data_IF_603416655015
#
_entry.id   IF_603416655015
#
_cell.length_a   1.000
_cell.length_b   1.000
_cell.length_c   1.000
_cell.angle_alpha   90.00
_cell.angle_beta   90.00
_cell.angle_gamma   90.00
#
_symmetry.space_group_name_H-M   'P 1'
#
loop_
_entity.id
_entity.type
_entity.pdbx_description
1 polymer ?
#
# COMPACT_ATOMS: atom_id res chain seq x y z
N UNK A 1 -6.36 -28.79 17.55
CA UNK A 1 -6.78 -28.08 16.12
C UNK A 1 -5.97 -27.25 15.64
N UNK A 2 -4.82 -27.11 14.94
CA UNK A 2 -4.28 -25.63 14.78
C UNK A 2 -4.94 -25.12 13.64
N UNK A 3 -5.67 -24.55 13.16
CA UNK A 3 -6.41 -24.12 12.44
C UNK A 3 -5.59 -22.65 11.73
N UNK A 4 -4.27 -23.03 11.22
CA UNK A 4 -3.28 -22.27 10.57
C UNK A 4 -4.31 -21.95 9.00
N UNK A 5 -4.44 -19.96 8.95
CA UNK A 5 -5.16 -19.93 7.66
C UNK A 5 -4.44 -19.91 6.79
N UNK A 6 -4.60 -20.36 5.37
CA UNK A 6 -3.96 -20.53 3.77
C UNK A 6 -2.90 -19.48 3.93
N UNK A 7 -1.60 -19.86 3.78
CA UNK A 7 -0.37 -19.07 3.93
C UNK A 7 -0.89 -18.23 2.23
N UNK A 8 -1.64 -17.26 1.66
CA UNK A 8 -1.51 -16.83 0.43
C UNK A 8 0.04 -16.33 0.92
N UNK A 9 0.83 -16.21 0.22
CA UNK A 9 2.21 -16.12 0.02
C UNK A 9 2.53 -14.47 -0.23
N UNK A 10 2.10 -13.99 1.46
CA UNK A 10 2.11 -12.77 1.49
C UNK A 10 3.54 -11.84 1.91
N UNK A 11 4.36 -11.73 0.52
CA UNK A 11 5.82 -11.31 1.16
C UNK A 11 5.63 -10.30 2.14
N UNK A 12 6.10 -9.80 3.61
CA UNK A 12 6.00 -9.03 4.51
C UNK A 12 6.64 -8.15 4.55
N UNK A 13 6.38 -6.89 4.00
CA UNK A 13 6.74 -5.84 3.22
C UNK A 13 7.84 -4.93 4.75
N UNK A 14 8.75 -4.57 4.10
CA UNK A 14 9.94 -3.65 5.20
C UNK A 14 9.07 -2.55 5.83
N UNK A 15 9.35 -2.34 6.73
CA UNK A 15 8.63 -1.28 8.00
C UNK A 15 8.69 0.29 6.99
N UNK A 16 9.92 0.56 6.42
CA UNK A 16 10.36 1.73 5.80
C UNK A 16 9.16 1.64 4.67
N UNK A 17 9.18 0.87 3.64
CA UNK A 17 7.55 0.48 2.41
C UNK A 17 6.68 0.89 3.25
N UNK A 18 5.78 -0.14 4.00
CA UNK A 18 5.08 0.09 5.25
C UNK A 18 4.68 1.80 5.53
N UNK A 19 5.56 2.53 5.80
CA UNK A 19 5.59 4.11 6.39
C UNK A 19 5.06 4.92 5.06
N UNK A 20 5.54 4.48 4.09
CA UNK A 20 6.28 5.16 2.68
C UNK A 20 4.73 5.26 2.24
N UNK A 21 4.22 4.38 2.37
CA UNK A 21 2.27 3.87 1.65
C UNK A 21 1.63 4.29 2.91
N UNK A 22 1.45 4.08 3.74
CA UNK A 22 0.73 4.90 4.76
C UNK A 22 0.53 6.18 4.70
N UNK A 23 2.25 6.99 4.29
CA UNK A 23 2.01 8.71 4.36
C UNK A 23 1.39 8.81 2.74
N UNK A 24 1.68 7.81 1.70
CA UNK A 24 1.06 8.31 0.20
C UNK A 24 -0.90 8.21 0.44
N UNK A 25 -1.06 6.81 1.66
CA UNK A 25 -2.99 7.26 1.63
C UNK A 25 -3.16 8.29 1.96
N UNK A 26 -2.76 8.40 2.92
CA UNK A 26 -2.78 10.01 3.85
C UNK A 26 -2.77 10.97 3.34
N UNK A 27 -1.56 11.49 2.06
CA UNK A 27 -1.54 12.84 1.50
C UNK A 27 -2.58 12.38 0.13
N UNK A 28 -3.16 11.27 -0.28
CA UNK A 28 -4.07 11.09 -1.34
C UNK A 28 -5.29 10.12 -1.52
N UNK A 29 -5.76 10.88 0.21
CA UNK A 29 -7.05 9.97 0.41
C UNK A 29 -8.28 10.37 -0.69
N UNK A 30 -8.17 11.35 -1.82
CA UNK A 30 -9.13 11.65 -2.89
C UNK A 30 -9.02 9.94 -3.62
N UNK A 31 -7.56 9.71 -3.64
CA UNK A 31 -7.36 8.25 -4.51
C UNK A 31 -7.96 6.96 -3.82
N UNK A 32 -8.48 6.87 -2.56
CA UNK A 32 -8.98 5.54 -2.04
C UNK A 32 -10.21 5.78 -1.18
N UNK A 33 -11.10 5.06 -2.08
CA UNK A 33 -12.84 5.53 -1.71
C UNK A 33 -13.35 4.52 -0.55
N UNK A 34 -11.87 3.75 -0.12
CA UNK A 34 -11.84 3.26 1.18
C UNK A 34 -10.93 3.91 2.39
N UNK A 35 -10.38 4.82 2.22
CA UNK A 35 -9.57 5.83 2.45
C UNK A 35 -9.79 5.73 4.77
N UNK A 36 -8.37 4.65 5.07
CA UNK A 36 -8.83 5.27 6.22
C UNK A 36 -7.20 5.44 6.88
N UNK A 37 -7.31 6.69 7.98
CA UNK A 37 -6.07 7.15 8.43
C UNK A 37 -5.03 6.08 9.31
N UNK A 38 -5.82 5.27 9.79
CA UNK A 38 -4.58 4.10 10.29
C UNK A 38 -4.33 2.84 9.55
N UNK A 39 -4.65 3.14 8.52
CA UNK A 39 -4.52 2.05 7.71
C UNK A 39 -2.63 1.92 7.04
N UNK A 40 -2.12 0.68 7.50
CA UNK A 40 -1.11 -0.03 7.60
C UNK A 40 -0.71 -0.79 7.09
N UNK A 41 0.05 -1.30 5.85
CA UNK A 41 0.12 -2.34 4.89
C UNK A 41 1.35 -3.22 5.43
N UNK A 42 0.85 -4.17 6.05
CA UNK A 42 1.72 -5.47 6.22
C UNK A 42 2.72 -6.74 5.03
N UNK A 43 2.10 -6.31 4.31
CA UNK A 43 2.38 -7.19 2.56
C UNK A 43 2.62 -6.60 1.70
N UNK A 44 3.27 -6.84 0.59
CA UNK A 44 3.68 -6.27 -0.77
C UNK A 44 2.24 -6.26 -1.31
N UNK A 45 1.33 -7.20 -1.38
CA UNK A 45 0.45 -6.96 -1.74
C UNK A 45 -0.54 -5.99 -1.42
N UNK A 46 -0.74 -5.49 -0.29
CA UNK A 46 -1.29 -4.30 0.16
C UNK A 46 -0.76 -3.70 -0.32
N UNK A 47 0.30 -3.18 -0.48
CA UNK A 47 1.24 -1.46 -1.03
C UNK A 47 1.15 -1.86 -2.75
N UNK A 48 1.21 -3.03 -3.35
CA UNK A 48 0.88 -3.20 -4.53
C UNK A 48 -0.75 -2.35 -4.74
N UNK A 49 -2.00 -2.89 -4.10
CA UNK A 49 -2.95 -2.30 -3.81
C UNK A 49 -3.23 -0.33 -3.69
N UNK A 50 -1.87 -0.10 -2.82
CA UNK A 50 -1.57 1.58 -2.92
C UNK A 50 -1.45 2.07 -3.82
N UNK A 51 -0.12 1.22 -4.72
CA UNK A 51 0.06 1.48 -6.31
C UNK A 51 -0.34 1.95 -7.29
N UNK A 52 -1.63 0.92 -7.16
CA UNK A 52 -2.74 0.54 -8.17
C UNK A 52 -3.81 2.24 -7.78
N UNK A 53 -4.14 2.26 -6.80
CA UNK A 53 -4.52 3.49 -6.39
C UNK A 53 -4.17 4.57 -6.52
N UNK A 54 -3.26 4.97 -6.29
CA UNK A 54 -2.33 6.19 -6.65
C UNK A 54 -2.27 6.63 -7.66
N UNK A 55 -1.97 5.08 -8.64
CA UNK A 55 -1.94 5.04 -10.28
C UNK A 55 -3.14 5.75 -10.95
N UNK A 56 -4.11 5.99 -10.24
CA UNK A 56 -5.68 6.19 -10.76
C UNK A 56 -5.73 7.60 -10.68
N UNK A 57 -5.01 8.10 -9.84
CA UNK A 57 -5.01 9.81 -9.27
C UNK A 57 -4.00 10.49 -9.90
N UNK A 58 -3.82 11.91 -9.86
CA UNK A 58 -3.67 12.89 -10.60
C UNK A 58 -2.12 13.05 -10.77
N UNK A 59 -1.51 13.48 -11.22
CA UNK A 59 0.24 13.50 -11.71
C UNK A 59 1.14 13.08 -10.50
N UNK A 60 0.66 13.60 -9.14
CA UNK A 60 1.53 13.57 -8.19
C UNK A 60 1.44 12.54 -7.20
N UNK A 61 -0.12 11.84 -7.75
CA UNK A 61 -0.76 10.48 -7.01
C UNK A 61 0.40 9.64 -7.89
N UNK A 62 0.77 9.95 -8.85
CA UNK A 62 1.38 9.09 -10.11
C UNK A 62 2.94 8.37 -10.01
N UNK A 63 3.40 9.64 -9.75
CA UNK A 63 4.76 9.86 -8.82
C UNK A 63 5.24 9.27 -8.02
N UNK A 64 3.93 9.48 -6.95
CA UNK A 64 4.54 8.82 -5.71
C UNK A 64 4.42 7.08 -5.45
N UNK A 65 3.35 6.67 -6.70
CA UNK A 65 3.21 5.39 -6.68
C UNK A 65 4.24 5.11 -7.76
N UNK A 66 5.26 5.43 -8.28
CA UNK A 66 6.24 5.39 -9.22
C UNK A 66 7.80 4.87 -7.94
N UNK A 67 7.78 5.61 -6.99
CA UNK A 67 8.75 5.56 -5.75
C UNK A 67 8.34 4.44 -4.72
N UNK A 68 7.17 4.68 -4.36
CA UNK A 68 6.39 3.04 -3.96
C UNK A 68 6.80 1.92 -4.34
N UNK A 69 6.19 1.72 -5.36
CA UNK A 69 6.81 0.46 -6.79
C UNK A 69 8.17 0.00 -7.02
N UNK A 70 9.68 1.24 -7.22
CA UNK A 70 10.20 1.25 -7.10
C UNK A 70 11.26 0.48 -5.50
N UNK A 71 10.85 0.49 -4.06
CA UNK A 71 11.17 0.31 -2.89
C UNK A 71 10.57 -1.09 -2.74
N UNK A 72 9.87 -2.12 -3.90
CA UNK A 72 8.96 -3.23 -3.76
C UNK A 72 10.40 -4.43 -4.86
#
# INVERSE_FOLDING_TARGET
>A
MNTEPPATTSQPVSAEVAEMARQAVRDFHECFWWWNPDFTPQTVEEVREVVLNLRKGGHRAWQRAQELNSCL
#
